data_IF_905279578492
#
_entry.id   IF_905279578492
#
_cell.length_a   1.000
_cell.length_b   1.000
_cell.length_c   1.000
_cell.angle_alpha   90.00
_cell.angle_beta   90.00
_cell.angle_gamma   90.00
#
_symmetry.space_group_name_H-M   'P 1'
#
loop_
_entity.id
_entity.type
_entity.pdbx_description
1 polymer ?
2 polymer ?
3 water ?
#
# COMPACT_ATOMS: atom_id res chain seq x y z
N UNK A 1 -0.61 25.42 -5.45
CA UNK A 1 0.42 25.55 -6.48
C UNK A 1 1.13 24.22 -6.69
N UNK A 2 1.12 23.37 -5.67
CA UNK A 2 1.63 22.01 -5.82
C UNK A 2 0.81 21.27 -6.86
N UNK A 3 1.47 20.80 -7.91
CA UNK A 3 0.80 20.24 -9.07
C UNK A 3 1.41 18.89 -9.46
N UNK A 4 0.56 17.88 -9.54
CA UNK A 4 0.93 16.64 -10.21
C UNK A 4 0.59 16.82 -11.68
N UNK A 5 1.47 16.35 -12.57
CA UNK A 5 1.27 16.37 -14.01
C UNK A 5 1.52 14.99 -14.61
N UNK A 6 0.87 14.72 -15.75
CA UNK A 6 1.07 13.47 -16.50
C UNK A 6 1.47 13.75 -17.94
N UNK A 7 2.60 13.22 -18.42
CA UNK A 7 2.91 13.41 -19.85
C UNK A 7 1.88 12.79 -20.77
N UNK A 8 1.12 11.82 -20.27
CA UNK A 8 0.15 11.07 -21.05
C UNK A 8 -1.03 10.81 -20.14
N UNK A 9 -2.22 11.00 -20.66
CA UNK A 9 -3.43 10.68 -19.92
C UNK A 9 -4.22 9.59 -20.62
N UNK A 10 -3.69 9.01 -21.68
CA UNK A 10 -4.32 7.86 -22.34
C UNK A 10 -3.20 6.94 -22.76
N UNK A 11 -3.24 5.70 -22.24
CA UNK A 11 -2.39 4.60 -22.67
C UNK A 11 -3.23 3.55 -23.39
N UNK A 12 -2.81 3.16 -24.59
CA UNK A 12 -3.41 2.06 -25.34
C UNK A 12 -2.38 0.95 -25.46
N UNK A 13 -2.57 -0.14 -24.72
CA UNK A 13 -1.56 -1.17 -24.66
C UNK A 13 -2.18 -2.52 -25.08
N UNK A 14 -1.30 -3.44 -25.46
CA UNK A 14 -1.70 -4.78 -25.82
C UNK A 14 -1.86 -5.62 -24.58
N UNK A 15 -2.85 -6.51 -24.60
CA UNK A 15 -2.88 -7.60 -23.63
C UNK A 15 -1.50 -8.23 -23.55
N UNK A 16 -1.04 -8.49 -22.33
CA UNK A 16 0.22 -9.16 -22.15
C UNK A 16 1.45 -8.27 -22.26
N UNK A 17 1.33 -7.04 -22.73
CA UNK A 17 2.50 -6.15 -22.71
C UNK A 17 2.83 -5.70 -21.28
N UNK A 18 3.95 -4.99 -21.17
CA UNK A 18 4.26 -4.19 -19.99
C UNK A 18 3.93 -2.73 -20.24
N UNK A 19 3.70 -2.01 -19.15
CA UNK A 19 3.23 -0.64 -19.25
C UNK A 19 3.71 0.18 -18.04
N UNK A 20 4.24 1.37 -18.31
CA UNK A 20 4.67 2.26 -17.23
C UNK A 20 3.85 3.53 -17.36
N UNK A 21 3.02 3.79 -16.37
CA UNK A 21 2.25 5.02 -16.33
C UNK A 21 3.00 6.04 -15.50
N UNK A 22 3.27 7.19 -16.07
CA UNK A 22 4.06 8.18 -15.36
C UNK A 22 3.19 9.21 -14.63
N UNK A 23 3.70 9.65 -13.50
CA UNK A 23 3.03 10.64 -12.68
C UNK A 23 4.09 11.54 -12.04
N UNK A 24 4.11 12.79 -12.45
CA UNK A 24 5.23 13.68 -12.13
C UNK A 24 4.85 14.68 -11.05
N UNK A 25 5.78 14.94 -10.16
CA UNK A 25 5.57 15.96 -9.15
C UNK A 25 6.81 16.78 -8.89
N UNK A 26 6.64 17.99 -8.39
CA UNK A 26 7.76 18.93 -8.26
C UNK A 26 8.71 18.54 -7.13
N UNK A 27 9.97 18.25 -7.47
CA UNK A 27 11.04 17.98 -6.52
C UNK A 27 12.11 19.08 -6.69
N UNK A 28 12.24 19.96 -5.69
CA UNK A 28 13.10 21.14 -5.82
C UNK A 28 14.59 20.79 -5.68
N UNK A 29 14.96 20.06 -4.62
CA UNK A 29 16.35 19.72 -4.36
C UNK A 29 16.41 18.21 -4.25
N UNK A 30 16.91 17.69 -3.13
CA UNK A 30 16.82 16.25 -2.90
C UNK A 30 15.40 15.87 -2.49
N UNK A 31 15.04 14.62 -2.78
CA UNK A 31 13.72 14.13 -2.40
C UNK A 31 13.69 13.88 -0.90
N UNK A 32 12.63 14.35 -0.27
CA UNK A 32 12.49 14.26 1.17
C UNK A 32 11.49 13.12 1.38
N UNK A 33 12.03 11.91 1.53
CA UNK A 33 11.21 10.72 1.60
C UNK A 33 10.27 10.78 2.79
N UNK A 34 10.67 11.47 3.85
CA UNK A 34 9.85 11.61 5.05
C UNK A 34 8.59 12.38 4.78
N UNK A 35 8.49 13.05 3.63
CA UNK A 35 7.33 13.87 3.32
C UNK A 35 6.41 13.24 2.28
N UNK A 36 6.85 12.17 1.61
CA UNK A 36 6.24 11.71 0.37
C UNK A 36 5.32 10.54 0.60
N UNK A 37 4.07 10.71 0.15
CA UNK A 37 3.09 9.63 0.08
C UNK A 37 2.63 9.50 -1.37
N UNK A 38 2.47 8.25 -1.84
CA UNK A 38 1.98 8.01 -3.20
C UNK A 38 0.84 7.00 -3.14
N UNK A 39 -0.24 7.36 -3.80
CA UNK A 39 -1.44 6.57 -3.88
C UNK A 39 -1.74 6.41 -5.36
N UNK A 40 -1.74 5.16 -5.82
CA UNK A 40 -2.31 4.78 -7.10
C UNK A 40 -3.55 3.96 -6.81
N UNK A 41 -4.63 4.32 -7.46
CA UNK A 41 -5.92 3.69 -7.29
C UNK A 41 -6.53 3.50 -8.69
N UNK A 42 -7.39 2.49 -8.81
CA UNK A 42 -8.15 2.28 -10.05
C UNK A 42 -9.53 1.74 -9.71
N UNK A 43 -10.55 2.60 -9.81
CA UNK A 43 -11.95 2.24 -9.57
C UNK A 43 -12.11 1.38 -8.32
N UNK A 44 -11.93 1.99 -7.14
CA UNK A 44 -12.13 1.34 -5.85
C UNK A 44 -11.16 0.19 -5.61
N UNK A 45 -10.05 0.12 -6.34
CA UNK A 45 -9.02 -0.87 -6.09
C UNK A 45 -7.70 -0.16 -5.75
N UNK A 46 -7.07 -0.58 -4.64
CA UNK A 46 -5.82 0.00 -4.17
C UNK A 46 -4.64 -0.73 -4.79
N UNK A 47 -3.82 0.00 -5.54
CA UNK A 47 -2.62 -0.55 -6.18
C UNK A 47 -1.35 -0.16 -5.43
N UNK A 48 -1.12 1.12 -5.16
CA UNK A 48 0.07 1.54 -4.42
C UNK A 48 -0.36 2.38 -3.23
N UNK A 49 0.25 2.11 -2.08
CA UNK A 49 0.09 2.90 -0.87
C UNK A 49 1.48 3.07 -0.26
N UNK A 50 2.26 3.92 -0.88
CA UNK A 50 3.61 4.24 -0.47
C UNK A 50 3.58 5.34 0.59
N UNK A 51 4.24 5.10 1.70
CA UNK A 51 4.26 6.04 2.81
C UNK A 51 5.70 6.18 3.27
N UNK A 52 6.32 7.31 2.94
CA UNK A 52 7.59 7.66 3.57
C UNK A 52 8.60 6.53 3.43
N UNK A 53 8.52 5.77 2.35
CA UNK A 53 9.43 4.69 2.09
C UNK A 53 8.92 3.28 2.40
N UNK A 54 7.69 3.14 2.92
CA UNK A 54 7.20 1.86 3.42
C UNK A 54 5.93 1.44 2.67
N UNK A 55 5.86 0.15 2.29
CA UNK A 55 4.69 -0.45 1.65
C UNK A 55 4.34 -1.81 2.26
N UNK A 56 3.06 -2.03 2.45
CA UNK A 56 2.53 -3.37 2.71
C UNK A 56 1.83 -3.88 1.45
N UNK A 57 2.43 -4.87 0.79
CA UNK A 57 1.76 -5.52 -0.33
C UNK A 57 0.54 -6.32 0.11
N UNK A 58 0.36 -6.57 1.42
CA UNK A 58 -0.87 -7.16 1.92
C UNK A 58 -2.10 -6.29 1.63
N UNK A 59 -1.93 -5.03 1.24
CA UNK A 59 -3.05 -4.12 0.98
C UNK A 59 -3.21 -3.83 -0.48
N UNK A 60 -2.28 -4.25 -1.32
CA UNK A 60 -2.49 -4.20 -2.75
C UNK A 60 -3.60 -5.16 -3.18
N UNK A 61 -4.53 -4.66 -3.97
CA UNK A 61 -5.64 -5.48 -4.40
C UNK A 61 -5.14 -6.71 -5.17
N UNK A 62 -5.83 -7.84 -4.96
CA UNK A 62 -5.35 -9.12 -5.50
C UNK A 62 -5.16 -9.09 -7.01
N UNK A 63 -6.06 -8.47 -7.77
CA UNK A 63 -5.89 -8.52 -9.22
C UNK A 63 -4.60 -7.86 -9.70
N UNK A 64 -3.86 -7.10 -8.85
CA UNK A 64 -2.57 -6.49 -9.23
C UNK A 64 -1.38 -7.14 -8.55
N UNK A 65 -1.57 -8.10 -7.66
CA UNK A 65 -0.42 -8.70 -6.97
C UNK A 65 0.56 -9.22 -7.99
N UNK A 66 1.85 -8.90 -7.77
CA UNK A 66 2.98 -9.43 -8.52
C UNK A 66 3.21 -8.65 -9.81
N UNK A 67 2.16 -7.95 -10.26
CA UNK A 67 2.14 -7.37 -11.59
C UNK A 67 2.38 -5.89 -11.57
N UNK A 68 2.21 -5.26 -10.42
CA UNK A 68 2.21 -3.81 -10.31
C UNK A 68 3.20 -3.38 -9.24
N UNK A 69 4.07 -2.43 -9.58
CA UNK A 69 4.96 -1.89 -8.58
C UNK A 69 5.34 -0.45 -8.89
N UNK A 70 5.75 0.26 -7.85
CA UNK A 70 6.19 1.64 -7.98
C UNK A 70 7.68 1.61 -8.26
N UNK A 71 8.06 2.18 -9.40
CA UNK A 71 9.46 2.43 -9.72
C UNK A 71 10.00 3.53 -8.80
N UNK A 72 10.52 3.07 -7.66
CA UNK A 72 11.06 3.93 -6.61
C UNK A 72 12.39 4.57 -6.99
N UNK A 73 13.07 4.09 -8.04
CA UNK A 73 14.26 4.78 -8.50
C UNK A 73 13.91 6.14 -9.07
N UNK A 74 12.70 6.27 -9.62
CA UNK A 74 12.28 7.47 -10.34
C UNK A 74 11.75 8.57 -9.41
N UNK A 75 11.46 8.25 -8.15
CA UNK A 75 10.85 9.22 -7.26
C UNK A 75 11.82 10.36 -6.96
N UNK A 76 13.12 10.07 -6.93
CA UNK A 76 14.08 11.15 -6.78
C UNK A 76 13.97 12.13 -7.93
N UNK A 77 13.53 11.64 -9.10
CA UNK A 77 13.30 12.50 -10.25
C UNK A 77 11.90 13.08 -10.25
N UNK A 78 11.15 12.88 -9.19
CA UNK A 78 9.78 13.38 -9.17
C UNK A 78 8.84 12.65 -10.13
N UNK A 79 9.10 11.36 -10.39
CA UNK A 79 8.29 10.52 -11.29
C UNK A 79 7.80 9.32 -10.48
N UNK A 80 6.53 9.33 -10.09
CA UNK A 80 5.95 8.17 -9.40
C UNK A 80 5.37 7.20 -10.43
N UNK A 81 6.25 6.43 -11.05
CA UNK A 81 5.87 5.62 -12.21
C UNK A 81 5.30 4.29 -11.74
N UNK A 82 4.12 3.95 -12.23
CA UNK A 82 3.50 2.67 -11.95
C UNK A 82 3.78 1.75 -13.11
N UNK A 83 4.53 0.69 -12.85
CA UNK A 83 4.82 -0.31 -13.84
C UNK A 83 3.89 -1.48 -13.63
N UNK A 84 3.20 -1.88 -14.70
CA UNK A 84 2.29 -3.02 -14.69
C UNK A 84 2.81 -3.98 -15.73
N UNK A 85 2.94 -5.25 -15.33
CA UNK A 85 3.58 -6.29 -16.11
C UNK A 85 2.53 -7.31 -16.49
N UNK A 86 2.63 -7.87 -17.69
CA UNK A 86 1.65 -8.84 -18.15
C UNK A 86 0.24 -8.24 -18.10
N UNK A 87 0.06 -7.21 -18.94
CA UNK A 87 -1.17 -6.44 -18.89
C UNK A 87 -2.37 -7.31 -19.21
N UNK A 88 -3.43 -7.16 -18.43
CA UNK A 88 -4.68 -7.90 -18.56
C UNK A 88 -5.79 -6.95 -19.02
N UNK A 89 -6.90 -7.55 -19.45
CA UNK A 89 -8.02 -6.77 -19.95
C UNK A 89 -8.65 -5.98 -18.82
N UNK A 90 -8.64 -6.55 -17.60
CA UNK A 90 -9.26 -5.95 -16.43
C UNK A 90 -8.52 -4.69 -15.98
N UNK A 91 -7.27 -4.55 -16.40
CA UNK A 91 -6.45 -3.40 -16.11
C UNK A 91 -6.98 -2.16 -16.82
N UNK A 92 -7.90 -2.32 -17.76
CA UNK A 92 -8.41 -1.16 -18.47
C UNK A 92 -9.33 -0.34 -17.59
N UNK A 93 -9.20 0.96 -17.70
CA UNK A 93 -10.02 1.86 -16.92
C UNK A 93 -9.27 3.12 -16.53
N UNK A 94 -9.83 3.83 -15.57
CA UNK A 94 -9.33 5.14 -15.16
C UNK A 94 -8.46 4.97 -13.93
N UNK A 95 -7.19 5.31 -14.07
CA UNK A 95 -6.26 5.30 -12.94
C UNK A 95 -6.14 6.69 -12.34
N UNK A 96 -6.04 6.75 -11.02
CA UNK A 96 -5.71 8.00 -10.33
C UNK A 96 -4.34 7.88 -9.70
N UNK A 97 -3.50 8.87 -9.94
CA UNK A 97 -2.25 9.08 -9.22
C UNK A 97 -2.45 10.27 -8.29
N UNK A 98 -2.34 10.01 -7.00
CA UNK A 98 -2.41 11.04 -5.99
C UNK A 98 -1.10 11.09 -5.26
N UNK A 99 -0.53 12.28 -5.19
CA UNK A 99 0.75 12.49 -4.54
C UNK A 99 0.57 13.57 -3.49
N UNK A 100 0.86 13.23 -2.24
CA UNK A 100 1.01 14.18 -1.15
C UNK A 100 2.50 14.34 -0.93
N UNK A 101 3.03 15.57 -1.10
CA UNK A 101 4.47 15.85 -0.95
C UNK A 101 4.54 17.30 -0.45
N UNK A 102 4.21 17.47 0.82
CA UNK A 102 3.85 18.78 1.30
C UNK A 102 2.42 19.14 0.96
N UNK A 103 2.20 19.69 -0.23
CA UNK A 103 0.86 19.78 -0.78
C UNK A 103 0.44 18.48 -1.48
N UNK A 104 -0.81 18.45 -1.94
CA UNK A 104 -1.38 17.25 -2.54
C UNK A 104 -2.14 17.60 -3.80
N UNK A 105 -1.96 16.77 -4.84
CA UNK A 105 -2.70 16.88 -6.09
C UNK A 105 -2.89 15.46 -6.65
N UNK A 106 -3.76 15.32 -7.66
CA UNK A 106 -3.89 14.03 -8.33
C UNK A 106 -4.17 14.27 -9.81
N UNK A 107 -4.03 13.19 -10.59
CA UNK A 107 -4.38 13.22 -12.00
C UNK A 107 -4.98 11.87 -12.40
N UNK A 108 -5.93 11.92 -13.33
CA UNK A 108 -6.64 10.76 -13.85
C UNK A 108 -6.00 10.32 -15.14
N UNK A 109 -5.73 9.03 -15.27
CA UNK A 109 -5.14 8.44 -16.47
C UNK A 109 -6.00 7.30 -16.93
N UNK A 110 -6.30 7.27 -18.23
CA UNK A 110 -7.10 6.20 -18.82
C UNK A 110 -6.21 5.18 -19.50
N UNK A 111 -6.44 3.93 -19.18
CA UNK A 111 -5.83 2.81 -19.88
C UNK A 111 -6.89 2.07 -20.71
N UNK A 112 -6.58 1.84 -21.97
CA UNK A 112 -7.42 1.01 -22.83
C UNK A 112 -6.56 -0.17 -23.24
N UNK A 113 -7.13 -1.38 -23.19
CA UNK A 113 -6.41 -2.60 -23.52
C UNK A 113 -7.01 -3.21 -24.78
N UNK A 114 -6.15 -3.57 -25.72
CA UNK A 114 -6.60 -4.26 -26.95
C UNK A 114 -6.38 -5.77 -26.80
N UNK A 115 -7.38 -6.55 -27.16
CA UNK A 115 -7.20 -7.99 -27.07
C UNK A 115 -6.30 -8.48 -28.20
N UNK A 116 -5.73 -9.66 -27.97
CA UNK A 116 -4.60 -10.11 -28.77
C UNK A 116 -4.82 -10.04 -30.29
N UNK A 117 -6.05 -10.14 -30.79
CA UNK A 117 -6.24 -10.22 -32.26
C UNK A 117 -7.18 -9.16 -32.79
N UNK A 118 -7.51 -8.16 -32.00
CA UNK A 118 -8.43 -7.08 -32.39
C UNK A 118 -7.97 -6.36 -33.68
N UNK B 1 -2.49 -27.35 -19.22
CA UNK B 1 -2.68 -28.08 -17.97
C UNK B 1 -1.49 -27.89 -17.05
N UNK B 2 -0.29 -27.91 -17.64
CA UNK B 2 0.94 -27.71 -16.89
C UNK B 2 0.99 -26.34 -16.22
N UNK B 3 0.97 -26.35 -14.89
CA UNK B 3 0.87 -25.15 -14.07
C UNK B 3 1.98 -25.11 -13.04
N UNK B 4 2.53 -23.91 -12.84
CA UNK B 4 3.49 -23.63 -11.78
C UNK B 4 2.78 -22.85 -10.70
N UNK B 5 2.88 -23.30 -9.48
CA UNK B 5 2.24 -22.65 -8.35
C UNK B 5 3.30 -22.25 -7.31
N UNK B 6 2.91 -21.32 -6.45
CA UNK B 6 3.77 -20.87 -5.35
C UNK B 6 3.00 -20.98 -4.03
N UNK B 7 3.52 -21.70 -3.04
CA UNK B 7 2.89 -21.67 -1.71
C UNK B 7 2.64 -20.26 -1.20
N UNK B 8 3.66 -19.40 -1.23
CA UNK B 8 3.49 -18.00 -0.90
C UNK B 8 4.23 -17.15 -1.92
N UNK B 9 3.64 -15.99 -2.24
CA UNK B 9 4.16 -15.08 -3.25
C UNK B 9 4.79 -13.84 -2.64
N UNK B 10 4.78 -13.73 -1.33
CA UNK B 10 5.37 -12.57 -0.67
C UNK B 10 6.19 -13.02 0.51
N UNK B 11 7.48 -12.74 0.45
CA UNK B 11 8.45 -13.09 1.48
C UNK B 11 8.99 -11.78 2.06
N UNK B 12 8.81 -11.61 3.37
CA UNK B 12 9.38 -10.49 4.11
C UNK B 12 10.44 -11.06 5.04
N UNK B 13 11.70 -10.65 4.83
CA UNK B 13 12.83 -11.27 5.51
C UNK B 13 13.77 -10.17 6.02
N UNK B 14 14.58 -10.54 7.01
CA UNK B 14 15.54 -9.65 7.65
C UNK B 14 16.86 -9.68 6.93
N UNK B 15 17.51 -8.54 6.89
CA UNK B 15 18.86 -8.42 6.33
C UNK B 15 19.80 -9.38 7.02
N UNK B 16 20.64 -10.04 6.26
CA UNK B 16 21.54 -11.00 6.84
C UNK B 16 20.93 -12.36 7.19
N UNK B 17 19.61 -12.52 7.13
CA UNK B 17 19.00 -13.83 7.36
C UNK B 17 19.13 -14.74 6.13
N UNK B 18 18.51 -15.93 6.17
CA UNK B 18 18.48 -16.88 5.04
C UNK B 18 17.05 -17.14 4.60
N UNK B 19 16.84 -17.11 3.29
CA UNK B 19 15.51 -17.18 2.71
C UNK B 19 15.44 -18.29 1.66
N UNK B 20 14.28 -18.94 1.57
CA UNK B 20 14.02 -19.99 0.57
C UNK B 20 12.72 -19.69 -0.17
N UNK B 21 12.81 -19.30 -1.41
CA UNK B 21 11.59 -19.15 -2.22
C UNK B 21 11.23 -20.48 -2.82
N UNK B 22 9.95 -20.76 -2.97
CA UNK B 22 9.52 -22.02 -3.54
C UNK B 22 8.65 -21.79 -4.78
N UNK B 23 8.95 -22.54 -5.84
CA UNK B 23 8.02 -22.77 -6.94
C UNK B 23 7.81 -24.26 -7.08
N UNK B 24 6.59 -24.71 -6.81
CA UNK B 24 6.22 -26.11 -6.94
C UNK B 24 5.55 -26.32 -8.29
N UNK B 25 5.81 -27.51 -8.87
CA UNK B 25 5.22 -27.91 -10.15
C UNK B 25 4.80 -29.38 -10.13
N UNK B 26 4.12 -29.87 -11.17
CA UNK B 26 3.60 -31.25 -11.16
C UNK B 26 4.54 -32.30 -11.75
N UNK B 27 4.76 -33.40 -11.03
CA UNK B 27 5.63 -34.49 -11.49
C UNK B 27 4.80 -35.78 -11.55
N UNK B 28 4.78 -36.41 -12.74
CA UNK B 28 4.04 -37.65 -12.94
C UNK B 28 4.86 -38.81 -12.38
N UNK B 29 4.48 -39.29 -11.20
CA UNK B 29 5.21 -40.41 -10.60
C UNK B 29 6.60 -39.94 -10.24
N UNK B 30 7.62 -40.50 -10.86
CA UNK B 30 8.98 -40.02 -10.65
C UNK B 30 9.23 -38.79 -11.53
N UNK B 31 10.19 -37.98 -11.12
CA UNK B 31 10.61 -36.83 -11.91
C UNK B 31 11.74 -37.25 -12.83
N UNK B 32 11.62 -36.90 -14.10
CA UNK B 32 12.69 -37.15 -15.06
C UNK B 32 13.54 -35.89 -15.13
N UNK B 33 14.65 -35.88 -14.40
CA UNK B 33 15.56 -34.75 -14.49
C UNK B 33 16.04 -34.51 -15.92
N UNK B 34 15.86 -35.46 -16.83
CA UNK B 34 16.38 -35.31 -18.19
C UNK B 34 15.65 -34.24 -19.00
N UNK B 35 14.53 -33.74 -18.51
CA UNK B 35 13.68 -32.84 -19.28
C UNK B 35 13.24 -31.65 -18.42
N UNK B 36 14.07 -31.26 -17.46
CA UNK B 36 13.72 -30.22 -16.49
C UNK B 36 14.55 -28.98 -16.76
N UNK B 37 13.88 -27.86 -16.89
CA UNK B 37 14.54 -26.57 -16.98
C UNK B 37 13.93 -25.68 -15.91
N UNK B 38 14.82 -25.18 -15.05
CA UNK B 38 14.49 -24.25 -13.99
C UNK B 38 15.24 -22.96 -14.25
N UNK B 39 14.49 -21.87 -14.28
CA UNK B 39 15.04 -20.52 -14.40
C UNK B 39 14.55 -19.71 -13.21
N UNK B 40 15.46 -19.19 -12.43
CA UNK B 40 15.12 -18.13 -11.48
C UNK B 40 15.77 -16.84 -11.96
N UNK B 41 14.97 -15.79 -12.03
CA UNK B 41 15.38 -14.48 -12.51
C UNK B 41 14.88 -13.40 -11.55
N UNK B 42 15.62 -12.30 -11.47
CA UNK B 42 15.19 -11.16 -10.66
C UNK B 42 15.57 -9.87 -11.36
N UNK B 43 14.56 -9.18 -11.90
CA UNK B 43 14.69 -7.92 -12.58
C UNK B 43 16.02 -7.81 -13.30
N UNK B 44 16.17 -8.58 -14.39
CA UNK B 44 17.28 -8.57 -15.38
C UNK B 44 18.55 -9.26 -14.92
N UNK B 45 18.54 -9.89 -13.76
CA UNK B 45 19.69 -10.61 -13.23
C UNK B 45 19.35 -12.09 -13.26
N UNK B 46 20.30 -12.89 -13.75
CA UNK B 46 20.17 -14.33 -13.84
C UNK B 46 20.69 -14.98 -12.56
N UNK B 47 19.80 -15.70 -11.85
CA UNK B 47 20.19 -16.35 -10.60
C UNK B 47 20.47 -17.83 -10.83
N UNK B 48 19.49 -18.58 -11.35
CA UNK B 48 19.61 -20.04 -11.55
C UNK B 48 19.22 -20.42 -12.97
N UNK B 49 20.12 -21.07 -13.69
CA UNK B 49 19.87 -21.57 -15.06
C UNK B 49 20.12 -23.06 -15.11
N UNK B 50 19.18 -23.82 -14.57
CA UNK B 50 19.29 -25.27 -14.47
C UNK B 50 18.69 -25.88 -15.73
N UNK B 51 19.50 -26.66 -16.44
CA UNK B 51 19.12 -27.27 -17.71
C UNK B 51 19.53 -28.73 -17.66
N UNK B 52 18.55 -29.61 -17.47
CA UNK B 52 18.76 -31.05 -17.65
C UNK B 52 19.89 -31.54 -16.74
N UNK B 53 19.96 -30.95 -15.55
CA UNK B 53 20.92 -31.36 -14.55
C UNK B 53 22.27 -30.66 -14.58
N UNK B 54 22.40 -29.53 -15.28
CA UNK B 54 23.67 -28.85 -15.39
C UNK B 54 23.49 -27.36 -15.10
N UNK B 55 24.53 -26.74 -14.54
CA UNK B 55 24.58 -25.28 -14.28
C UNK B 55 25.98 -24.79 -14.51
N UNK B 56 26.11 -23.63 -15.14
CA UNK B 56 27.38 -22.92 -15.21
C UNK B 56 27.28 -21.69 -14.30
N UNK B 57 27.90 -21.78 -13.11
CA UNK B 57 27.83 -20.66 -12.17
C UNK B 57 28.49 -19.42 -12.74
N UNK B 58 29.31 -19.58 -13.79
CA UNK B 58 29.86 -18.43 -14.50
C UNK B 58 28.78 -17.53 -15.07
N UNK B 59 27.54 -17.99 -15.13
CA UNK B 59 26.44 -17.21 -15.67
C UNK B 59 25.61 -16.55 -14.59
N UNK B 60 25.78 -16.96 -13.34
CA UNK B 60 25.01 -16.37 -12.25
C UNK B 60 25.44 -14.93 -12.04
N UNK B 61 24.46 -14.03 -12.03
CA UNK B 61 24.77 -12.64 -11.82
C UNK B 61 25.62 -12.49 -10.56
N UNK B 62 26.58 -11.58 -10.62
CA UNK B 62 27.64 -11.56 -9.62
C UNK B 62 27.10 -11.23 -8.24
N UNK B 63 25.98 -10.49 -8.14
CA UNK B 63 25.48 -10.09 -6.84
C UNK B 63 24.85 -11.23 -6.08
N UNK B 64 24.50 -12.31 -6.76
CA UNK B 64 23.97 -13.49 -6.11
C UNK B 64 25.02 -14.58 -5.95
N UNK B 65 26.23 -14.33 -6.43
CA UNK B 65 27.24 -15.36 -6.38
C UNK B 65 27.49 -15.77 -4.95
N UNK B 66 27.59 -17.07 -4.74
CA UNK B 66 27.94 -17.64 -3.45
C UNK B 66 26.79 -17.56 -2.47
N UNK B 67 25.68 -16.94 -2.87
CA UNK B 67 24.55 -16.79 -1.96
C UNK B 67 23.30 -17.54 -2.38
N UNK B 68 23.14 -17.79 -3.66
CA UNK B 68 21.88 -18.28 -4.17
C UNK B 68 22.10 -19.64 -4.81
N UNK B 69 21.34 -20.64 -4.38
CA UNK B 69 21.40 -21.92 -5.03
C UNK B 69 20.03 -22.56 -5.08
N UNK B 70 19.87 -23.50 -6.02
CA UNK B 70 18.64 -24.27 -6.18
C UNK B 70 18.74 -25.53 -5.33
N UNK B 71 17.69 -25.79 -4.57
CA UNK B 71 17.68 -26.94 -3.69
C UNK B 71 17.24 -28.13 -4.52
N UNK B 72 18.22 -28.97 -4.84
CA UNK B 72 18.04 -30.03 -5.79
C UNK B 72 17.43 -31.28 -5.18
N UNK B 73 17.55 -31.45 -3.86
CA UNK B 73 16.81 -32.51 -3.19
C UNK B 73 15.30 -32.28 -3.23
N UNK B 74 14.87 -31.06 -3.51
CA UNK B 74 13.47 -30.69 -3.48
C UNK B 74 12.77 -30.89 -4.81
N UNK B 75 13.53 -31.10 -5.90
CA UNK B 75 12.95 -31.23 -7.24
C UNK B 75 12.22 -32.54 -7.43
N UNK B 76 12.70 -33.63 -6.80
CA UNK B 76 11.95 -34.87 -6.81
C UNK B 76 10.53 -34.64 -6.30
N UNK B 77 10.38 -33.81 -5.28
CA UNK B 77 9.07 -33.42 -4.76
C UNK B 77 8.30 -32.46 -5.68
N UNK B 78 8.81 -32.13 -6.87
CA UNK B 78 8.21 -31.02 -7.61
C UNK B 78 8.29 -29.67 -6.92
N UNK B 79 9.42 -29.36 -6.29
CA UNK B 79 9.61 -28.07 -5.61
C UNK B 79 10.93 -27.46 -6.07
N UNK B 80 10.84 -26.34 -6.79
CA UNK B 80 12.00 -25.64 -7.33
C UNK B 80 12.33 -24.49 -6.36
N UNK B 81 13.19 -24.76 -5.39
CA UNK B 81 13.31 -23.91 -4.22
C UNK B 81 14.65 -23.19 -4.30
N UNK B 82 14.58 -21.87 -4.39
CA UNK B 82 15.77 -21.02 -4.41
C UNK B 82 16.08 -20.59 -3.00
N UNK B 83 17.28 -20.90 -2.55
CA UNK B 83 17.73 -20.53 -1.23
C UNK B 83 18.71 -19.38 -1.36
N UNK B 84 18.43 -18.29 -0.71
CA UNK B 84 19.34 -17.14 -0.69
C UNK B 84 19.86 -16.98 0.72
N UNK B 85 21.16 -17.15 0.86
CA UNK B 85 21.85 -17.06 2.15
C UNK B 85 22.34 -15.63 2.38
N UNK B 86 22.40 -15.20 3.65
CA UNK B 86 22.89 -13.87 4.02
C UNK B 86 22.19 -12.80 3.17
N UNK B 87 20.95 -12.48 3.51
CA UNK B 87 20.12 -11.65 2.64
C UNK B 87 20.58 -10.18 2.70
N UNK B 88 20.59 -9.56 1.51
CA UNK B 88 21.04 -8.21 1.24
C UNK B 88 19.84 -7.37 0.80
N UNK B 89 19.94 -6.06 1.08
CA UNK B 89 18.92 -5.12 0.62
C UNK B 89 18.66 -5.27 -0.89
N UNK B 90 19.70 -5.44 -1.68
CA UNK B 90 19.61 -5.62 -3.12
C UNK B 90 18.89 -6.90 -3.54
N UNK B 91 18.46 -7.73 -2.58
CA UNK B 91 17.68 -8.92 -2.87
C UNK B 91 16.19 -8.65 -2.90
N UNK B 92 15.76 -7.43 -2.57
CA UNK B 92 14.34 -7.12 -2.56
C UNK B 92 13.90 -6.90 -4.01
N UNK B 93 12.69 -7.31 -4.35
CA UNK B 93 12.27 -7.22 -5.73
C UNK B 93 11.38 -8.39 -6.18
N UNK B 94 11.15 -8.43 -7.49
CA UNK B 94 10.28 -9.45 -8.10
C UNK B 94 11.16 -10.57 -8.64
N UNK B 95 11.04 -11.74 -8.03
CA UNK B 95 11.63 -12.98 -8.54
C UNK B 95 10.63 -13.72 -9.43
N UNK B 96 11.07 -14.11 -10.61
CA UNK B 96 10.27 -14.98 -11.49
C UNK B 96 10.92 -16.35 -11.58
N UNK B 97 10.15 -17.39 -11.31
CA UNK B 97 10.60 -18.77 -11.55
C UNK B 97 9.89 -19.31 -12.79
N UNK B 98 10.65 -19.70 -13.79
CA UNK B 98 10.13 -20.47 -14.91
C UNK B 98 10.56 -21.92 -14.77
N UNK B 99 9.62 -22.84 -14.97
CA UNK B 99 9.94 -24.26 -15.01
C UNK B 99 9.40 -24.83 -16.31
N UNK B 100 10.29 -25.37 -17.12
CA UNK B 100 9.94 -26.10 -18.33
C UNK B 100 10.16 -27.59 -18.08
N UNK B 101 9.08 -28.37 -18.21
CA UNK B 101 9.07 -29.80 -17.91
C UNK B 101 7.98 -30.39 -18.80
N UNK B 102 8.33 -30.55 -20.07
CA UNK B 102 7.36 -30.85 -21.09
C UNK B 102 6.71 -29.57 -21.50
N UNK B 103 5.65 -29.19 -20.79
CA UNK B 103 5.21 -27.82 -20.83
C UNK B 103 6.14 -26.93 -20.04
N UNK B 104 5.61 -25.73 -19.82
CA UNK B 104 6.25 -24.68 -19.06
C UNK B 104 5.17 -23.76 -18.49
N UNK B 105 5.53 -23.07 -17.41
CA UNK B 105 4.71 -22.06 -16.76
C UNK B 105 5.63 -21.25 -15.86
N UNK B 106 5.09 -20.17 -15.28
CA UNK B 106 5.91 -19.32 -14.42
C UNK B 106 5.04 -18.55 -13.43
N UNK B 107 5.68 -18.22 -12.30
CA UNK B 107 5.06 -17.40 -11.28
C UNK B 107 6.06 -16.38 -10.79
N UNK B 108 5.54 -15.36 -10.14
CA UNK B 108 6.34 -14.25 -9.67
C UNK B 108 6.26 -14.27 -8.15
N UNK B 109 7.40 -14.08 -7.49
CA UNK B 109 7.47 -13.95 -6.03
C UNK B 109 8.06 -12.59 -5.76
N UNK B 110 7.53 -11.92 -4.73
CA UNK B 110 8.04 -10.63 -4.28
C UNK B 110 8.74 -10.81 -2.94
N UNK B 111 9.95 -10.28 -2.84
CA UNK B 111 10.71 -10.24 -1.59
C UNK B 111 10.84 -8.79 -1.17
N UNK B 112 10.54 -8.54 0.11
CA UNK B 112 10.83 -7.26 0.76
C UNK B 112 11.81 -7.53 1.89
N UNK B 113 12.91 -6.79 1.92
CA UNK B 113 13.94 -6.95 2.94
C UNK B 113 13.88 -5.77 3.92
N UNK B 114 13.80 -6.09 5.22
CA UNK B 114 13.83 -5.10 6.28
C UNK B 114 15.26 -4.75 6.66
N UNK B 115 15.60 -3.46 6.62
CA UNK B 115 16.89 -3.00 7.13
C UNK B 115 17.06 -3.38 8.59
N UNK B 116 18.27 -3.23 9.07
CA UNK B 116 18.63 -3.87 10.32
C UNK B 116 18.08 -3.20 11.59
N UNK B 117 17.24 -2.15 11.57
CA UNK B 117 16.72 -1.62 12.84
C UNK B 117 15.27 -1.15 12.71
N UNK B 118 14.33 -2.09 12.71
CA UNK B 118 12.92 -1.73 12.64
C UNK B 118 12.05 -2.78 13.32
N UNK C 1 3.64 25.85 19.48
CA UNK C 1 3.51 25.47 20.88
C UNK C 1 2.22 24.69 21.13
N UNK C 2 1.07 25.24 20.72
CA UNK C 2 -0.20 24.60 21.05
C UNK C 2 -0.32 23.30 20.26
N UNK C 3 -0.46 22.20 20.98
CA UNK C 3 -0.42 20.89 20.35
C UNK C 3 -1.58 20.04 20.84
N UNK C 4 -2.32 19.49 19.91
CA UNK C 4 -3.30 18.45 20.23
C UNK C 4 -2.63 17.10 20.08
N UNK C 5 -2.89 16.18 21.00
CA UNK C 5 -2.38 14.83 20.90
C UNK C 5 -3.52 13.83 20.92
N UNK C 6 -3.19 12.62 20.49
CA UNK C 6 -4.09 11.48 20.50
C UNK C 6 -3.43 10.34 21.28
N UNK C 7 -4.03 9.87 22.36
CA UNK C 7 -3.47 8.68 23.02
C UNK C 7 -3.46 7.44 22.13
N UNK C 8 -4.36 7.42 21.15
CA UNK C 8 -4.56 6.27 20.25
C UNK C 8 -4.94 6.88 18.91
N UNK C 9 -4.20 6.61 17.85
CA UNK C 9 -4.61 7.07 16.54
C UNK C 9 -5.33 5.98 15.71
N UNK C 10 -5.54 4.78 16.27
CA UNK C 10 -6.30 3.75 15.58
C UNK C 10 -7.18 3.01 16.58
N UNK C 11 -8.48 3.19 16.48
CA UNK C 11 -9.40 2.44 17.32
C UNK C 11 -9.97 1.27 16.51
N UNK C 12 -9.80 0.06 17.03
CA UNK C 12 -10.44 -1.13 16.47
C UNK C 12 -11.59 -1.52 17.39
N UNK C 13 -12.82 -1.36 16.89
CA UNK C 13 -14.02 -1.63 17.66
C UNK C 13 -14.79 -2.77 17.00
N UNK C 14 -15.66 -3.39 17.80
CA UNK C 14 -16.50 -4.48 17.34
C UNK C 14 -17.85 -3.91 16.94
N UNK C 15 -18.35 -4.36 15.80
CA UNK C 15 -19.66 -3.94 15.34
C UNK C 15 -20.66 -4.00 16.48
N UNK C 16 -21.52 -3.00 16.57
CA UNK C 16 -22.51 -2.95 17.64
C UNK C 16 -22.02 -2.49 19.00
N UNK C 17 -20.71 -2.40 19.23
CA UNK C 17 -20.18 -1.97 20.52
C UNK C 17 -20.03 -0.45 20.59
N UNK C 18 -19.39 0.02 21.65
CA UNK C 18 -19.24 1.44 21.92
C UNK C 18 -17.79 1.88 21.70
N UNK C 19 -17.65 3.18 21.53
CA UNK C 19 -16.38 3.79 21.19
C UNK C 19 -16.32 5.15 21.87
N UNK C 20 -15.25 5.41 22.61
CA UNK C 20 -14.92 6.78 23.02
C UNK C 20 -13.54 7.14 22.44
N UNK C 21 -13.52 8.16 21.57
CA UNK C 21 -12.32 8.69 20.92
C UNK C 21 -11.92 10.02 21.56
N UNK C 22 -10.62 10.22 21.76
CA UNK C 22 -10.12 11.29 22.65
C UNK C 22 -9.00 12.11 22.04
N UNK C 23 -9.19 13.42 21.94
CA UNK C 23 -8.12 14.34 21.55
C UNK C 23 -7.79 15.19 22.75
N UNK C 24 -6.59 15.03 23.25
CA UNK C 24 -6.19 15.77 24.43
C UNK C 24 -5.62 17.13 24.04
N UNK C 25 -5.88 18.15 24.87
CA UNK C 25 -5.35 19.48 24.61
C UNK C 25 -5.02 20.19 25.92
N UNK C 26 -4.04 21.09 25.89
CA UNK C 26 -3.49 21.62 27.14
C UNK C 26 -4.45 22.58 27.83
N UNK C 27 -4.65 22.37 29.14
CA UNK C 27 -5.37 23.33 29.98
C UNK C 27 -4.59 23.48 31.27
N UNK C 28 -4.04 24.68 31.50
CA UNK C 28 -3.18 24.97 32.64
C UNK C 28 -3.99 25.15 33.92
N UNK C 29 -4.91 26.11 33.92
CA UNK C 29 -5.65 26.36 35.14
C UNK C 29 -7.11 25.94 34.99
N UNK C 30 -8.00 26.92 35.09
CA UNK C 30 -9.41 26.66 34.84
C UNK C 30 -9.63 26.76 33.34
N UNK C 31 -10.46 25.87 32.83
CA UNK C 31 -10.86 25.91 31.43
C UNK C 31 -11.61 27.20 31.12
N UNK C 32 -11.08 28.00 30.21
CA UNK C 32 -11.76 29.23 29.81
C UNK C 32 -12.68 28.83 28.67
N UNK C 33 -13.90 28.51 29.03
CA UNK C 33 -14.89 28.10 28.07
C UNK C 33 -15.11 29.19 27.02
N UNK C 34 -14.85 30.44 27.38
CA UNK C 34 -15.00 31.55 26.45
C UNK C 34 -14.07 31.43 25.26
N UNK C 35 -13.01 30.63 25.40
CA UNK C 35 -12.00 30.48 24.37
C UNK C 35 -12.15 29.20 23.54
N UNK C 36 -12.92 28.22 24.03
CA UNK C 36 -12.87 26.85 23.54
C UNK C 36 -13.90 26.59 22.44
N UNK C 37 -13.40 26.12 21.29
CA UNK C 37 -14.20 25.60 20.18
C UNK C 37 -13.71 24.18 19.90
N UNK C 38 -14.66 23.23 19.77
CA UNK C 38 -14.31 21.82 19.57
C UNK C 38 -15.07 21.27 18.37
N UNK C 39 -14.34 20.67 17.44
CA UNK C 39 -14.89 20.21 16.18
C UNK C 39 -14.51 18.76 15.97
N UNK C 40 -15.53 17.92 15.78
CA UNK C 40 -15.36 16.54 15.39
C UNK C 40 -15.99 16.34 14.03
N UNK C 41 -15.21 15.86 13.09
CA UNK C 41 -15.62 15.76 11.71
C UNK C 41 -15.31 14.34 11.25
N UNK C 42 -16.18 13.76 10.44
CA UNK C 42 -15.98 12.40 9.92
C UNK C 42 -16.30 12.40 8.42
N UNK C 43 -15.25 12.39 7.61
CA UNK C 43 -15.36 12.29 6.16
C UNK C 43 -16.54 13.09 5.62
N UNK C 44 -16.56 14.38 5.95
CA UNK C 44 -17.50 15.41 5.50
C UNK C 44 -18.83 15.36 6.23
N UNK C 45 -18.97 14.54 7.25
CA UNK C 45 -20.12 14.60 8.14
C UNK C 45 -19.73 15.35 9.42
N UNK C 46 -20.60 16.24 9.89
CA UNK C 46 -20.30 17.02 11.09
C UNK C 46 -20.90 16.32 12.31
N UNK C 47 -20.03 15.89 13.20
CA UNK C 47 -20.47 15.22 14.42
C UNK C 47 -20.72 16.25 15.52
N UNK C 48 -19.68 17.03 15.90
CA UNK C 48 -19.75 17.98 17.01
C UNK C 48 -19.25 19.36 16.56
N UNK C 49 -20.08 20.37 16.76
CA UNK C 49 -19.69 21.76 16.54
C UNK C 49 -19.95 22.50 17.87
N UNK C 50 -18.94 22.43 18.72
CA UNK C 50 -19.01 22.93 20.08
C UNK C 50 -18.34 24.29 20.12
N UNK C 51 -19.07 25.29 20.59
CA UNK C 51 -18.58 26.67 20.60
C UNK C 51 -18.88 27.27 21.95
N UNK C 52 -17.84 27.48 22.75
CA UNK C 52 -17.95 28.22 23.98
C UNK C 52 -19.07 27.66 24.84
N UNK C 53 -19.19 26.33 24.82
CA UNK C 53 -20.16 25.64 25.62
C UNK C 53 -21.48 25.36 24.94
N UNK C 54 -21.70 25.82 23.71
CA UNK C 54 -22.97 25.68 23.03
C UNK C 54 -22.87 24.63 21.94
N UNK C 55 -23.90 23.79 21.81
CA UNK C 55 -24.05 22.95 20.62
C UNK C 55 -25.45 23.09 20.05
N UNK C 56 -25.53 23.11 18.74
CA UNK C 56 -26.81 23.08 18.04
C UNK C 56 -26.95 21.76 17.30
N UNK C 57 -27.70 20.83 17.88
CA UNK C 57 -27.83 19.53 17.25
C UNK C 57 -28.47 19.61 15.87
N UNK C 58 -29.15 20.72 15.56
CA UNK C 58 -29.75 20.86 14.24
C UNK C 58 -28.74 20.68 13.13
N UNK C 59 -27.45 20.85 13.42
CA UNK C 59 -26.38 20.75 12.45
C UNK C 59 -25.65 19.41 12.51
N UNK C 60 -25.93 18.58 13.52
CA UNK C 60 -25.29 17.28 13.64
C UNK C 60 -25.79 16.34 12.55
N UNK C 61 -24.86 15.73 11.82
CA UNK C 61 -25.26 14.83 10.76
C UNK C 61 -26.31 13.83 11.27
N UNK C 62 -27.28 13.55 10.41
CA UNK C 62 -28.43 12.76 10.85
C UNK C 62 -28.00 11.36 11.31
N UNK C 63 -27.04 10.76 10.60
CA UNK C 63 -26.60 9.40 10.92
C UNK C 63 -25.88 9.32 12.26
N UNK C 64 -25.53 10.44 12.88
CA UNK C 64 -25.02 10.42 14.23
C UNK C 64 -26.05 10.88 15.25
N UNK C 65 -27.28 11.17 14.82
CA UNK C 65 -28.32 11.54 15.77
C UNK C 65 -28.42 10.52 16.88
N UNK C 66 -28.59 11.00 18.11
CA UNK C 66 -28.86 10.13 19.27
C UNK C 66 -27.76 9.13 19.56
N UNK C 67 -26.66 9.16 18.78
CA UNK C 67 -25.57 8.22 18.97
C UNK C 67 -24.27 8.85 19.43
N UNK C 68 -24.12 10.16 19.31
CA UNK C 68 -22.79 10.74 19.48
C UNK C 68 -22.86 11.96 20.39
N UNK C 69 -22.05 11.94 21.44
CA UNK C 69 -22.01 13.09 22.32
C UNK C 69 -20.57 13.42 22.67
N UNK C 70 -20.36 14.71 22.99
CA UNK C 70 -19.09 15.21 23.52
C UNK C 70 -19.19 15.21 25.03
N UNK C 71 -18.24 14.54 25.68
CA UNK C 71 -18.25 14.38 27.14
C UNK C 71 -17.78 15.70 27.72
N UNK C 72 -18.75 16.58 27.98
CA UNK C 72 -18.41 17.95 28.35
C UNK C 72 -17.68 18.02 29.68
N UNK C 73 -17.82 17.01 30.55
CA UNK C 73 -17.12 17.07 31.84
C UNK C 73 -15.62 16.92 31.66
N UNK C 74 -15.18 16.26 30.60
CA UNK C 74 -13.76 15.94 30.39
C UNK C 74 -12.99 17.10 29.80
N UNK C 75 -13.68 18.09 29.23
CA UNK C 75 -13.00 19.25 28.68
C UNK C 75 -12.15 19.94 29.74
N UNK C 76 -12.68 20.01 30.95
CA UNK C 76 -11.97 20.65 32.06
C UNK C 76 -10.60 20.01 32.28
N UNK C 77 -10.52 18.69 32.20
CA UNK C 77 -9.23 18.01 32.26
C UNK C 77 -8.46 18.09 30.94
N UNK C 78 -8.87 18.90 29.97
CA UNK C 78 -8.16 18.99 28.71
C UNK C 78 -8.31 17.77 27.81
N UNK C 79 -9.47 17.12 27.84
CA UNK C 79 -9.75 15.94 27.05
C UNK C 79 -11.04 16.18 26.30
N UNK C 80 -10.98 16.13 24.99
CA UNK C 80 -12.18 16.22 24.18
C UNK C 80 -12.51 14.80 23.74
N UNK C 81 -13.59 14.24 24.27
CA UNK C 81 -13.90 12.83 24.04
C UNK C 81 -15.18 12.67 23.23
N UNK C 82 -15.08 12.01 22.10
CA UNK C 82 -16.24 11.75 21.25
C UNK C 82 -16.75 10.35 21.57
N UNK C 83 -17.89 10.25 22.21
CA UNK C 83 -18.47 8.97 22.57
C UNK C 83 -19.51 8.62 21.51
N UNK C 84 -19.36 7.46 20.88
CA UNK C 84 -20.34 7.02 19.87
C UNK C 84 -20.88 5.64 20.29
N UNK C 85 -22.20 5.55 20.42
CA UNK C 85 -22.95 4.33 20.69
C UNK C 85 -23.26 3.54 19.40
N UNK C 86 -23.28 2.22 19.54
CA UNK C 86 -23.84 1.28 18.54
C UNK C 86 -23.13 1.41 17.19
N UNK C 87 -21.86 1.02 17.19
CA UNK C 87 -21.00 1.36 16.07
C UNK C 87 -21.40 0.51 14.89
N UNK C 88 -21.78 1.16 13.81
CA UNK C 88 -22.13 0.50 12.57
C UNK C 88 -20.91 0.49 11.64
N UNK C 89 -21.05 -0.20 10.51
CA UNK C 89 -19.98 -0.24 9.52
C UNK C 89 -19.73 1.12 8.90
N UNK C 90 -20.78 1.94 8.80
CA UNK C 90 -20.68 3.34 8.40
C UNK C 90 -19.84 4.20 9.34
N UNK C 91 -19.54 3.75 10.56
CA UNK C 91 -18.72 4.48 11.50
C UNK C 91 -17.24 4.19 11.33
N UNK C 92 -16.85 3.29 10.43
CA UNK C 92 -15.42 3.11 10.22
C UNK C 92 -14.89 4.24 9.35
N UNK C 93 -13.59 4.58 9.54
CA UNK C 93 -13.03 5.63 8.71
C UNK C 93 -12.35 6.75 9.52
N UNK C 94 -12.22 7.90 8.89
CA UNK C 94 -11.34 8.96 9.36
C UNK C 94 -12.12 9.95 10.21
N UNK C 95 -11.81 10.00 11.49
CA UNK C 95 -12.32 11.01 12.40
C UNK C 95 -11.24 12.08 12.62
N UNK C 96 -11.65 13.34 12.59
CA UNK C 96 -10.71 14.44 12.80
C UNK C 96 -11.24 15.39 13.88
N UNK C 97 -10.45 15.55 14.94
CA UNK C 97 -10.73 16.52 15.99
C UNK C 97 -9.98 17.81 15.69
N UNK C 98 -10.66 18.93 15.73
CA UNK C 98 -9.95 20.22 15.78
C UNK C 98 -10.30 20.94 17.09
N UNK C 99 -9.29 21.23 17.88
CA UNK C 99 -9.46 21.99 19.11
C UNK C 99 -8.79 23.35 18.91
N UNK C 100 -9.58 24.40 18.98
CA UNK C 100 -9.11 25.77 19.10
C UNK C 100 -9.31 26.26 20.54
N UNK C 101 -8.22 26.66 21.18
CA UNK C 101 -8.28 27.13 22.55
C UNK C 101 -7.15 28.15 22.73
N UNK C 102 -7.28 29.27 22.02
CA UNK C 102 -6.19 30.21 21.88
C UNK C 102 -5.42 29.86 20.63
N UNK C 103 -4.50 28.93 20.76
CA UNK C 103 -4.02 28.18 19.62
C UNK C 103 -5.00 27.08 19.18
N UNK C 104 -4.70 26.52 18.01
CA UNK C 104 -5.54 25.52 17.36
C UNK C 104 -4.65 24.38 16.90
N UNK C 105 -5.19 23.16 16.90
CA UNK C 105 -4.49 22.01 16.34
C UNK C 105 -5.47 20.86 16.13
N UNK C 106 -5.00 19.83 15.46
CA UNK C 106 -5.87 18.78 14.99
C UNK C 106 -5.11 17.47 14.95
N UNK C 107 -5.85 16.37 15.06
CA UNK C 107 -5.32 15.05 14.78
C UNK C 107 -6.32 14.25 13.94
N UNK C 108 -5.82 13.20 13.33
CA UNK C 108 -6.64 12.29 12.53
C UNK C 108 -6.71 10.98 13.32
N UNK C 109 -7.89 10.38 13.38
CA UNK C 109 -8.07 9.11 14.08
C UNK C 109 -8.78 8.14 13.16
N UNK C 110 -8.22 6.94 13.01
CA UNK C 110 -8.82 5.91 12.17
C UNK C 110 -9.59 4.92 13.03
N UNK C 111 -10.83 4.66 12.66
CA UNK C 111 -11.64 3.61 13.27
C UNK C 111 -11.78 2.46 12.28
N UNK C 112 -11.52 1.23 12.75
CA UNK C 112 -11.85 -0.01 12.04
C UNK C 112 -12.97 -0.74 12.78
N UNK C 113 -14.04 -1.04 12.06
CA UNK C 113 -15.13 -1.81 12.62
C UNK C 113 -14.98 -3.26 12.20
N UNK C 114 -14.89 -4.16 13.17
CA UNK C 114 -14.92 -5.60 12.91
C UNK C 114 -16.37 -6.02 12.89
N UNK C 115 -16.86 -6.44 11.73
CA UNK C 115 -18.24 -6.93 11.63
C UNK C 115 -18.34 -8.35 12.16
N UNK C 116 -19.57 -8.75 12.42
CA UNK C 116 -19.98 -10.13 12.57
C UNK C 116 -18.83 -11.11 12.84
N UNK C 117 -18.17 -11.65 11.80
CA UNK C 117 -17.17 -12.73 11.97
C UNK C 117 -15.88 -12.42 11.25
N UNK C 118 -15.45 -11.18 11.29
CA UNK C 118 -14.15 -10.82 10.75
C UNK C 118 -13.06 -11.68 11.39
N UNK D 1 -17.87 28.42 9.67
CA UNK D 1 -17.04 27.99 10.75
C UNK D 1 -17.55 28.58 11.95
N UNK D 2 -17.11 29.70 12.42
CA UNK D 2 -17.09 29.78 13.86
C UNK D 2 -18.36 29.56 14.58
N UNK D 3 -19.45 29.68 13.91
CA UNK D 3 -20.80 29.74 14.38
C UNK D 3 -21.47 28.43 14.67
N UNK D 4 -21.92 28.26 15.87
CA UNK D 4 -22.79 27.26 16.37
C UNK D 4 -23.63 26.33 15.62
N UNK D 5 -24.63 26.30 14.81
CA UNK D 5 -25.61 27.05 14.10
C UNK D 5 -25.41 26.87 12.68
N UNK D 6 -24.22 26.71 12.22
CA UNK D 6 -24.05 26.62 10.83
C UNK D 6 -23.62 25.33 10.27
N UNK D 7 -22.41 25.02 10.07
CA UNK D 7 -22.05 23.82 9.43
C UNK D 7 -20.76 24.03 8.93
N UNK D 8 -19.91 23.20 9.38
CA UNK D 8 -18.58 23.43 9.06
C UNK D 8 -18.10 22.53 7.98
N UNK D 9 -16.92 22.93 7.73
CA UNK D 9 -15.75 22.45 7.17
C UNK D 9 -15.47 21.38 6.29
N UNK D 10 -14.31 20.69 6.31
CA UNK D 10 -13.04 20.75 6.99
C UNK D 10 -11.99 21.36 6.19
N UNK D 11 -11.11 22.26 6.62
CA UNK D 11 -10.75 22.50 8.05
C UNK D 11 -11.43 23.49 8.96
N UNK D 12 -11.38 24.75 8.73
CA UNK D 12 -12.46 25.56 9.24
C UNK D 12 -12.70 26.87 8.62
N UNK D 13 -13.62 27.15 7.78
CA UNK D 13 -14.47 26.40 6.94
C UNK D 13 -15.89 26.31 7.25
N UNK D 14 -16.66 26.81 6.34
CA UNK D 14 -18.03 26.56 6.38
C UNK D 14 -18.34 25.50 5.41
N UNK D 15 -19.41 24.83 5.66
CA UNK D 15 -19.88 23.87 4.73
C UNK D 15 -20.84 24.57 3.85
N UNK D 16 -20.69 24.29 2.58
N UNK E 1 -5.04 5.81 5.52
CA UNK E 1 -4.70 7.03 4.95
C UNK E 1 -4.23 7.69 6.17
N UNK E 2 -2.96 7.79 6.39
CA UNK E 2 -1.93 7.26 5.55
C UNK E 2 -1.21 6.15 6.22
N UNK E 3 -1.92 5.22 6.80
CA UNK E 3 -1.34 4.03 7.38
C UNK E 3 -1.10 3.01 6.34
N UNK E 4 0.10 2.63 6.13
CA UNK E 4 0.38 1.79 4.99
C UNK E 4 -0.13 0.40 4.72
N UNK E 5 -0.66 -0.68 5.28
CA UNK E 5 -1.11 -1.37 6.48
C UNK E 5 -2.55 -1.32 6.56
N UNK E 6 -3.13 -0.22 6.46
CA UNK E 6 -4.52 -0.13 6.25
C UNK E 6 -4.83 0.07 4.83
N UNK E 7 -6.03 -0.19 4.47
CA UNK E 7 -6.40 -0.04 3.14
C UNK E 7 -7.02 1.29 2.92
N UNK E 8 -6.74 2.05 1.91
CA UNK E 8 -7.37 3.31 1.67
C UNK E 8 -8.47 3.17 0.67
N UNK E 9 -9.02 4.34 0.48
CA UNK E 9 -9.97 4.71 -0.48
C UNK E 9 -9.91 6.19 -0.70
N UNK E 10 -10.40 6.58 -1.84
CA UNK E 10 -10.55 7.86 -2.42
C UNK E 10 -11.38 8.80 -1.64
N UNK E 11 -10.95 9.99 -1.28
CA UNK E 11 -9.59 10.43 -1.40
C UNK E 11 -8.59 10.26 -0.31
N UNK E 12 -8.77 10.54 0.94
CA UNK E 12 -7.89 9.87 1.88
C UNK E 12 -8.35 9.61 3.25
N UNK E 13 -9.19 8.76 3.75
CA UNK E 13 -10.15 7.77 3.39
C UNK E 13 -9.74 6.37 3.63
N UNK E 14 -10.56 5.54 4.24
CA UNK E 14 -10.13 4.21 4.53
C UNK E 14 -11.04 3.08 4.11
N UNK E 15 -11.87 3.22 3.11
CA UNK E 15 -12.75 2.16 2.73
C UNK E 15 -12.00 0.87 2.50
N UNK E 16 -12.65 -0.28 2.43
N UNK F 1 19.97 -19.92 -24.33
CA UNK F 1 18.64 -20.29 -24.01
C UNK F 1 18.43 -21.49 -24.82
N UNK F 2 18.43 -22.69 -24.30
CA UNK F 2 18.71 -22.97 -22.92
C UNK F 2 20.08 -23.49 -22.69
N UNK F 3 21.04 -22.81 -23.18
CA UNK F 3 22.39 -23.24 -23.06
C UNK F 3 22.97 -22.93 -21.73
N UNK F 4 23.12 -23.89 -20.92
CA UNK F 4 23.80 -23.81 -19.68
C UNK F 4 24.54 -22.65 -19.16
N UNK F 5 25.53 -21.87 -19.51
CA UNK F 5 26.62 -21.80 -20.44
C UNK F 5 26.62 -20.45 -21.07
N UNK F 6 25.50 -20.11 -21.65
CA UNK F 6 25.24 -18.82 -22.23
C UNK F 6 24.22 -18.09 -21.48
N UNK F 7 24.27 -16.81 -21.33
CA UNK F 7 23.36 -16.15 -20.44
C UNK F 7 21.99 -15.99 -20.97
N UNK F 8 20.97 -16.19 -20.18
CA UNK F 8 19.64 -15.98 -20.67
C UNK F 8 19.08 -14.66 -20.35
N UNK F 9 17.80 -14.47 -20.47
CA UNK F 9 17.04 -13.28 -20.20
C UNK F 9 15.59 -13.59 -20.31
N UNK F 10 14.73 -12.86 -19.70
CA UNK F 10 13.34 -13.27 -19.64
C UNK F 10 12.69 -13.13 -20.94
N UNK F 11 11.75 -13.93 -21.31
CA UNK F 11 11.64 -15.27 -20.83
C UNK F 11 12.51 -16.35 -21.37
N UNK F 12 12.73 -16.46 -22.62
CA UNK F 12 13.82 -17.31 -23.03
C UNK F 12 14.28 -17.26 -24.43
N UNK F 13 15.18 -16.49 -24.98
CA UNK F 13 16.01 -15.38 -24.61
C UNK F 13 17.42 -15.65 -24.27
N UNK F 14 18.34 -15.17 -25.06
CA UNK F 14 19.73 -15.09 -24.63
C UNK F 14 20.03 -13.66 -24.27
N UNK F 15 21.25 -13.19 -24.37
CA UNK F 15 21.46 -11.77 -24.44
C UNK F 15 21.53 -11.04 -23.14
N UNK F 16 22.43 -10.08 -23.05
#
# INVERSE_FOLDING_TARGET
AFTVTVPKDLYVVEYGSNMTIECKFPVEKQLDLAALIVYWEMEDKNIIQFVHGEEDLKVQHSSYRQRARLLKDQLSLGNAALQITDVKLQDAGVYRCMISYGGADYKRITVKVNAAYA
AFTVTVPKDLYVVEYGSNMTIECKFPVEKQLDLAALIVYWEMEDKNIIQFVHGEEDLKVQHSSYRQRARLLKDQLSLGNAALQITDVKLQDAGVYRCMISYGGADYKRITVKVNAAYA
AFTVTVPKDLYVVEYGSNMTIECKFPVEKQLDLAALIVYWEMEDKNIIQFVHGEEDLKVQHSSYRQRARLLKDQLSLGNAALQITDVKLQDAGVYRCMISYGGADYKRITVKVNAAYA
FXNPHLSWSWXXRCGX
FXNPHLSWSWXXRCGX
FXNPHLSWSWXXRCGX
#
